data_IF_252820695969
#
_entry.id   IF_252820695969
#
_cell.length_a   1.000
_cell.length_b   1.000
_cell.length_c   1.000
_cell.angle_alpha   90.00
_cell.angle_beta   90.00
_cell.angle_gamma   90.00
#
_symmetry.space_group_name_H-M   'P 1'
#
loop_
_entity.id
_entity.type
_entity.pdbx_description
1 polymer ?
#
# COMPACT_ATOMS: atom_id res chain seq x y z
N UNK A 1 -4.07 25.35 -62.27
CA UNK A 1 -4.91 24.27 -62.63
C UNK A 1 -6.38 24.90 -60.96
N UNK A 2 -7.14 25.50 -61.62
CA UNK A 2 -8.48 25.97 -60.85
C UNK A 2 -8.88 24.54 -60.35
N UNK A 3 -9.49 24.18 -59.13
CA UNK A 3 -10.28 23.34 -58.90
C UNK A 3 -11.34 23.98 -58.10
N UNK A 4 -12.73 24.21 -58.43
CA UNK A 4 -14.18 25.37 -57.76
C UNK A 4 -14.30 23.86 -57.24
N UNK A 5 -14.53 24.30 -55.54
CA UNK A 5 -15.28 23.14 -54.48
C UNK A 5 -16.75 23.49 -54.38
N UNK A 6 -17.88 22.15 -54.72
CA UNK A 6 -19.11 22.21 -54.67
C UNK A 6 -19.09 21.79 -53.56
N UNK A 7 -20.14 22.41 -52.61
CA UNK A 7 -20.99 21.50 -51.64
C UNK A 7 -22.22 21.02 -51.99
N UNK A 8 -22.25 19.88 -51.44
CA UNK A 8 -24.36 19.40 -52.14
C UNK A 8 -24.36 18.66 -50.26
N UNK A 9 -25.32 19.40 -49.65
CA UNK A 9 -26.77 18.49 -48.96
C UNK A 9 -26.57 17.58 -48.28
N UNK A 10 -26.95 17.77 -47.22
CA UNK A 10 -27.92 17.32 -46.16
C UNK A 10 -29.44 15.98 -46.72
N UNK A 11 -28.90 14.86 -46.54
CA UNK A 11 -30.01 14.22 -46.60
C UNK A 11 -30.38 12.67 -44.97
N UNK A 12 -31.60 13.23 -44.39
CA UNK A 12 -31.86 12.69 -43.15
C UNK A 12 -31.98 10.80 -43.78
N UNK A 13 -31.63 10.37 -42.71
CA UNK A 13 -31.79 8.54 -42.26
C UNK A 13 -32.80 8.36 -41.49
N UNK A 14 -33.90 7.61 -41.74
CA UNK A 14 -35.03 6.96 -40.71
C UNK A 14 -35.04 5.58 -40.55
N UNK A 15 -35.21 4.59 -39.63
CA UNK A 15 -35.27 3.97 -39.07
C UNK A 15 -35.58 2.94 -39.62
N UNK A 16 -34.11 1.27 -39.72
CA UNK A 16 -34.92 0.01 -39.68
C UNK A 16 -35.03 -0.53 -38.14
N UNK A 17 -35.91 -1.08 -38.06
CA UNK A 17 -36.99 -2.77 -37.74
C UNK A 17 -36.15 -3.03 -36.56
N UNK A 18 -37.10 -2.99 -35.30
CA UNK A 18 -36.84 -4.41 -34.16
C UNK A 18 -37.77 -5.40 -34.65
N UNK A 19 -37.42 -6.61 -33.96
CA UNK A 19 -37.76 -8.01 -33.88
C UNK A 19 -36.90 -9.19 -33.98
N UNK A 20 -36.91 -10.30 -33.08
CA UNK A 20 -37.51 -10.76 -32.27
C UNK A 20 -36.98 -11.54 -31.12
N UNK A 21 -37.29 -11.95 -30.21
CA UNK A 21 -36.83 -12.54 -29.24
C UNK A 21 -37.44 -13.16 -27.65
N UNK A 22 -38.69 -13.60 -27.98
CA UNK A 22 -39.83 -13.98 -26.21
C UNK A 22 -38.28 -14.82 -25.70
N UNK A 23 -37.86 -15.35 -24.56
CA UNK A 23 -39.24 -15.97 -23.73
C UNK A 23 -38.16 -16.19 -22.40
N UNK A 24 -39.86 -16.27 -21.52
CA UNK A 24 -39.81 -16.45 -19.70
C UNK A 24 -39.11 -16.75 -18.98
N UNK A 25 -38.29 -16.83 -18.15
CA UNK A 25 -38.70 -17.89 -17.26
C UNK A 25 -38.78 -17.28 -15.53
N UNK A 26 -39.59 -18.10 -14.99
CA UNK A 26 -40.28 -16.93 -13.45
C UNK A 26 -40.01 -17.97 -12.58
N UNK A 27 -39.72 -17.61 -11.20
CA UNK A 27 -39.05 -17.87 -10.13
C UNK A 27 -39.38 -17.75 -8.86
N UNK A 28 -40.12 -16.95 -8.31
CA UNK A 28 -40.55 -16.53 -6.71
C UNK A 28 -40.28 -17.44 -6.02
N UNK A 29 -39.70 -17.81 -4.73
CA UNK A 29 -40.11 -18.77 -3.98
C UNK A 29 -39.63 -18.13 -2.72
N UNK A 30 -41.10 -18.30 -2.19
CA UNK A 30 -41.44 -17.89 -0.97
C UNK A 30 -40.83 -18.89 0.42
N UNK A 31 -40.44 -17.97 1.27
CA UNK A 31 -39.80 -18.85 2.65
C UNK A 31 -40.81 -19.43 3.34
N UNK A 32 -40.76 -20.81 3.80
CA UNK A 32 -41.82 -21.46 4.75
C UNK A 32 -40.97 -21.76 5.89
N UNK A 33 -41.59 -21.41 6.92
CA UNK A 33 -40.82 -21.50 7.90
C UNK A 33 -41.23 -23.24 8.54
N UNK A 34 -40.27 -23.99 9.03
CA UNK A 34 -40.56 -25.42 9.44
C UNK A 34 -39.29 -25.28 10.54
N UNK A 35 -39.95 -25.47 11.83
CA UNK A 35 -39.55 -25.99 12.69
C UNK A 35 -39.87 -27.28 12.98
N UNK A 36 -38.20 -27.92 13.63
CA UNK A 36 -38.33 -29.42 13.56
C UNK A 36 -37.52 -29.42 15.33
N UNK A 37 -38.21 -29.40 15.99
CA UNK A 37 -37.69 -29.74 17.40
C UNK A 37 -37.65 -31.32 17.53
N UNK A 38 -36.12 -31.32 17.79
CA UNK A 38 -35.96 -32.99 18.45
C UNK A 38 -34.81 -33.36 19.30
N UNK A 39 -35.47 -33.95 20.94
CA UNK A 39 -34.55 -33.31 21.76
C UNK A 39 -33.64 -34.81 21.47
N UNK A 40 -32.64 -34.67 21.79
CA UNK A 40 -31.37 -35.85 21.67
C UNK A 40 -30.45 -35.47 23.08
N UNK A 41 -30.64 -35.89 24.21
CA UNK A 41 -29.97 -35.80 25.37
C UNK A 41 -28.53 -36.48 24.90
N UNK A 42 -27.50 -36.17 24.98
CA UNK A 42 -26.19 -36.65 25.28
C UNK A 42 -25.15 -35.71 26.22
N UNK A 43 -24.76 -36.24 27.24
CA UNK A 43 -24.42 -35.90 28.10
C UNK A 43 -22.80 -36.41 27.83
N UNK A 44 -21.86 -35.20 27.06
CA UNK A 44 -20.60 -36.21 27.42
C UNK A 44 -19.54 -35.06 27.91
N UNK A 45 -19.00 -34.94 29.19
CA UNK A 45 -18.09 -33.92 30.14
C UNK A 45 -16.77 -34.29 28.82
N UNK A 46 -16.55 -33.09 28.09
CA UNK A 46 -15.52 -32.80 27.56
C UNK A 46 -14.79 -31.38 27.87
N UNK A 47 -13.56 -31.50 28.70
CA UNK A 47 -13.06 -30.48 28.50
C UNK A 47 -12.44 -29.68 27.69
N UNK A 48 -13.05 -28.73 26.59
CA UNK A 48 -12.25 -28.24 26.09
C UNK A 48 -10.86 -27.47 26.38
N UNK A 49 -10.04 -28.29 26.75
CA UNK A 49 -8.82 -27.20 26.79
C UNK A 49 -8.64 -25.92 25.42
N UNK A 50 -9.07 -25.53 25.26
CA UNK A 50 -8.55 -24.52 24.24
C UNK A 50 -6.90 -23.88 24.51
N UNK A 51 -6.26 -25.07 24.29
CA UNK A 51 -4.91 -24.76 24.29
C UNK A 51 -4.33 -24.75 22.60
N UNK A 52 -4.07 -24.10 21.86
CA UNK A 52 -3.38 -24.05 20.66
C UNK A 52 -3.90 -22.61 20.03
N UNK A 53 -2.36 -22.17 20.10
CA UNK A 53 -2.25 -21.36 18.18
C UNK A 53 -2.41 -20.06 18.70
N UNK A 54 -2.43 -18.83 19.50
CA UNK A 54 -2.20 -17.35 18.50
C UNK A 54 -1.12 -17.73 17.72
N UNK A 55 -2.02 -17.91 16.14
CA UNK A 55 -0.83 -18.17 15.09
C UNK A 55 -0.30 -16.62 15.12
N UNK A 56 1.46 -16.44 14.93
CA UNK A 56 1.91 -15.66 15.19
C UNK A 56 1.12 -14.74 14.10
N UNK A 57 1.31 -13.20 15.15
CA UNK A 57 0.46 -12.16 13.91
C UNK A 57 1.67 -11.76 13.11
N UNK A 58 2.97 -11.92 13.23
CA UNK A 58 3.94 -11.95 11.91
C UNK A 58 3.40 -13.14 11.07
N UNK A 59 3.29 -13.07 9.37
CA UNK A 59 3.48 -13.61 8.40
C UNK A 59 4.25 -14.41 8.72
N UNK A 60 4.53 -15.60 7.74
CA UNK A 60 5.92 -16.44 7.20
C UNK A 60 6.81 -15.28 6.56
N UNK A 61 7.94 -15.78 7.36
CA UNK A 61 9.85 -15.11 6.88
C UNK A 61 9.51 -15.67 5.59
N UNK A 62 10.36 -14.47 4.94
CA UNK A 62 10.49 -14.71 2.83
C UNK A 62 12.12 -14.27 2.82
N UNK A 63 12.53 -12.82 3.49
CA UNK A 63 14.05 -12.63 3.16
C UNK A 63 14.60 -12.44 4.73
N UNK A 64 15.65 -12.23 4.66
CA UNK A 64 16.81 -10.97 5.85
C UNK A 64 17.88 -10.85 5.60
N UNK A 65 18.78 -9.91 5.77
CA UNK A 65 20.06 -9.53 6.02
C UNK A 65 20.55 -9.27 7.18
N UNK A 66 20.31 -9.80 8.66
CA UNK A 66 20.83 -9.91 9.50
C UNK A 66 20.07 -9.14 10.38
N UNK A 67 19.89 -7.53 10.16
CA UNK A 67 19.19 -6.63 11.15
C UNK A 67 17.37 -5.98 10.72
N UNK A 68 17.81 -6.54 9.09
CA UNK A 68 15.98 -6.73 8.74
C UNK A 68 15.53 -8.02 8.77
N UNK A 69 14.13 -8.50 8.67
CA UNK A 69 13.54 -9.53 8.61
C UNK A 69 12.03 -9.45 7.91
N UNK A 70 12.23 -9.77 6.54
CA UNK A 70 11.03 -9.90 5.43
C UNK A 70 9.95 -10.50 5.77
N UNK A 71 8.40 -10.23 5.39
CA UNK A 71 7.37 -10.73 6.11
C UNK A 71 6.67 -11.48 4.74
N UNK A 72 6.29 -12.30 4.46
CA UNK A 72 5.17 -12.36 2.99
C UNK A 72 3.84 -11.32 3.35
N UNK A 73 3.49 -10.61 4.20
CA UNK A 73 2.27 -9.98 4.35
C UNK A 73 3.20 -8.83 4.19
N UNK A 74 4.11 -8.55 3.81
CA UNK A 74 4.57 -6.66 3.07
C UNK A 74 5.29 -6.19 3.82
N UNK A 75 5.58 -6.47 5.38
CA UNK A 75 6.23 -5.80 6.00
C UNK A 75 7.67 -6.50 6.35
N UNK A 76 8.29 -5.11 6.99
CA UNK A 76 10.52 -5.44 7.65
C UNK A 76 10.05 -5.21 8.58
N UNK A 77 10.27 -6.09 9.61
CA UNK A 77 10.77 -5.53 10.95
C UNK A 77 12.33 -5.24 10.93
N UNK A 78 12.40 -4.35 11.66
CA UNK A 78 14.02 -3.68 11.97
C UNK A 78 14.59 -4.17 13.51
N UNK A 79 15.25 -5.69 13.71
CA UNK A 79 15.66 -5.92 14.96
C UNK A 79 16.34 -5.19 15.77
N UNK A 80 16.59 -4.38 15.01
CA UNK A 80 17.75 -3.00 16.23
C UNK A 80 16.92 -2.39 16.94
N UNK A 81 15.81 -1.54 16.50
CA UNK A 81 15.30 -0.40 16.65
C UNK A 81 13.51 -1.08 17.25
N UNK A 82 13.55 -2.19 16.96
CA UNK A 82 12.04 -2.41 17.31
C UNK A 82 10.62 -1.78 16.45
N UNK A 83 11.51 -1.46 15.19
CA UNK A 83 10.34 -0.64 14.51
C UNK A 83 10.22 -1.71 13.57
N UNK A 84 8.76 -1.71 12.82
CA UNK A 84 8.34 -2.29 11.56
C UNK A 84 8.05 -1.61 10.21
N UNK A 85 8.51 -1.42 9.42
CA UNK A 85 8.27 -1.00 8.32
C UNK A 85 7.47 -1.47 7.02
N UNK A 86 6.51 -0.46 6.66
CA UNK A 86 6.14 -1.32 4.80
C UNK A 86 7.31 -1.50 3.98
N UNK A 87 7.06 -2.71 3.36
CA UNK A 87 8.12 -3.00 2.50
C UNK A 87 8.39 -2.55 1.28
N UNK A 88 7.33 -1.66 0.91
CA UNK A 88 6.83 -0.74 -0.18
C UNK A 88 6.49 0.51 0.48
N UNK A 89 6.68 1.22 -0.62
CA UNK A 89 6.45 3.04 -0.35
C UNK A 89 4.96 3.05 -1.14
N UNK A 90 4.86 4.15 -1.40
CA UNK A 90 3.20 4.64 -2.13
C UNK A 90 3.39 4.50 -3.33
N UNK A 91 4.43 4.02 -4.16
CA UNK A 91 4.56 3.92 -5.16
C UNK A 91 4.61 5.43 -6.46
N UNK A 92 4.60 6.60 -5.86
CA UNK A 92 4.76 7.85 -6.69
C UNK A 92 4.87 9.20 -5.46
N UNK A 93 4.94 10.26 -6.33
CA UNK A 93 5.17 11.47 -5.95
C UNK A 93 3.77 11.55 -4.87
N UNK A 94 3.60 12.15 -3.75
CA UNK A 94 2.45 12.50 -2.69
C UNK A 94 2.63 13.66 -1.90
N UNK A 95 2.13 14.82 -1.98
CA UNK A 95 1.76 16.17 -0.59
C UNK A 95 2.16 15.28 0.27
N UNK A 96 3.29 16.16 1.37
CA UNK A 96 3.13 15.72 2.69
C UNK A 96 1.92 15.43 3.23
N UNK A 97 0.85 16.42 3.21
CA UNK A 97 -0.32 15.87 3.82
C UNK A 97 -1.04 14.86 3.68
N UNK A 98 -1.15 14.53 2.11
CA UNK A 98 -1.76 13.38 1.75
C UNK A 98 -0.94 12.24 2.53
N UNK A 99 0.68 12.54 2.16
CA UNK A 99 1.79 11.13 3.15
C UNK A 99 1.08 11.03 4.57
N UNK A 100 1.14 11.77 5.47
CA UNK A 100 0.78 11.41 6.55
C UNK A 100 -0.86 10.80 6.97
N UNK A 101 -1.71 11.06 5.89
CA UNK A 101 -2.98 10.70 5.86
C UNK A 101 -2.77 9.19 4.88
N UNK A 102 -1.93 8.39 4.04
CA UNK A 102 -1.35 7.79 3.74
C UNK A 102 -1.11 6.69 4.62
N UNK A 103 0.15 7.01 5.37
CA UNK A 103 0.39 6.22 6.62
C UNK A 103 -0.28 6.16 7.65
N UNK A 104 -0.96 7.19 8.16
CA UNK A 104 -2.21 6.50 9.04
C UNK A 104 -3.00 5.76 8.71
N UNK A 105 -3.24 5.57 7.58
CA UNK A 105 -4.44 5.00 7.44
C UNK A 105 -4.02 3.46 6.49
N UNK A 106 -2.47 3.05 6.11
CA UNK A 106 -1.66 2.23 5.41
C UNK A 106 -2.65 0.79 6.71
N UNK A 107 -2.63 -0.17 5.86
CA UNK A 107 -3.26 -1.60 6.73
C UNK A 107 -2.19 -2.89 5.96
N UNK A 108 -0.74 -2.37 6.02
CA UNK A 108 0.21 -3.86 5.65
C UNK A 108 0.04 -4.87 6.70
N UNK A 109 0.55 -5.85 7.17
CA UNK A 109 0.78 -6.65 7.47
C UNK A 109 -0.73 -6.62 8.82
N UNK A 110 -2.16 -6.32 8.65
CA UNK A 110 -2.80 -6.77 9.32
C UNK A 110 -2.89 -5.87 10.38
N UNK A 111 -2.03 -4.81 10.72
CA UNK A 111 -1.84 -3.59 11.49
C UNK A 111 -2.75 -2.24 11.07
N UNK A 112 -2.94 -1.47 11.90
CA UNK A 112 -3.90 -0.39 12.35
C UNK A 112 -2.88 0.68 12.34
N UNK A 113 -1.69 0.81 13.88
CA UNK A 113 -1.27 1.87 14.31
C UNK A 113 0.23 2.46 13.20
N UNK A 114 0.07 2.49 11.87
CA UNK A 114 0.40 2.88 11.07
C UNK A 114 0.80 4.28 11.47
N UNK A 115 2.08 4.50 10.92
CA UNK A 115 2.62 6.36 11.06
C UNK A 115 3.56 6.64 10.28
N UNK A 116 3.45 8.10 9.90
CA UNK A 116 4.54 8.68 8.94
C UNK A 116 5.94 8.55 9.74
N UNK A 117 7.15 8.30 9.40
CA UNK A 117 8.21 8.48 10.02
C UNK A 117 8.91 9.80 10.44
N UNK A 118 9.56 9.84 12.20
CA UNK A 118 10.44 10.76 12.25
C UNK A 118 11.82 11.01 11.42
N UNK A 119 12.45 12.22 11.19
CA UNK A 119 13.71 11.80 10.85
C UNK A 119 14.67 11.04 11.16
N UNK A 120 14.61 10.79 12.87
CA UNK A 120 15.69 10.00 13.60
C UNK A 120 15.69 8.54 12.80
N UNK A 121 14.14 8.11 12.68
CA UNK A 121 13.55 6.99 12.35
C UNK A 121 14.49 6.54 10.44
N UNK A 122 14.43 6.97 9.89
CA UNK A 122 14.37 7.71 8.75
C UNK A 122 16.67 7.63 8.64
N UNK A 123 17.07 8.30 9.37
CA UNK A 123 17.95 8.37 9.66
C UNK A 123 19.20 6.96 10.13
N UNK A 124 18.74 6.29 10.66
CA UNK A 124 18.27 4.97 11.04
C UNK A 124 18.02 4.02 10.38
N UNK A 125 17.50 3.93 9.54
CA UNK A 125 17.54 3.23 7.99
C UNK A 125 18.34 2.95 7.16
N UNK A 126 19.51 4.66 7.08
CA UNK A 126 19.99 4.89 6.04
C UNK A 126 21.57 4.24 5.86
N UNK A 127 21.99 3.53 4.92
CA UNK A 127 23.38 2.55 5.15
C UNK A 127 23.97 2.95 4.01
N UNK A 128 24.85 3.77 3.90
CA UNK A 128 25.65 4.24 2.89
C UNK A 128 26.65 3.34 2.21
N UNK A 129 26.56 1.60 2.60
CA UNK A 129 27.09 0.83 1.85
C UNK A 129 26.14 -0.49 1.69
N UNK A 130 24.91 0.60 1.37
CA UNK A 130 23.79 -0.50 0.05
C UNK A 130 23.44 0.45 -0.34
N UNK A 131 23.15 0.12 -1.90
CA UNK A 131 22.55 1.30 -2.89
C UNK A 131 21.57 0.05 -3.61
N UNK A 132 20.33 0.73 -3.49
CA UNK A 132 19.59 -0.15 -4.24
C UNK A 132 18.88 1.20 -5.80
N UNK A 133 19.77 0.59 -6.49
CA UNK A 133 19.18 1.16 -7.83
C UNK A 133 18.48 1.48 -8.59
N UNK A 134 17.65 2.85 -8.51
CA UNK A 134 16.54 2.83 -9.23
C UNK A 134 16.20 2.73 -11.47
N UNK A 135 15.44 2.73 -11.50
CA UNK A 135 15.60 2.31 -13.17
C UNK A 135 15.40 3.75 -13.72
N UNK A 136 16.56 3.34 -14.86
CA UNK A 136 17.30 5.10 -15.30
C UNK A 136 16.28 5.62 -16.05
N UNK A 137 15.03 5.06 -16.45
CA UNK A 137 13.52 5.39 -17.33
C UNK A 137 12.60 6.46 -15.95
N UNK A 138 12.79 6.24 -15.08
CA UNK A 138 12.52 6.90 -14.00
C UNK A 138 12.31 8.29 -13.66
N UNK A 139 11.52 9.09 -12.82
CA UNK A 139 11.93 10.62 -12.87
C UNK A 139 12.73 10.60 -11.70
N UNK A 140 12.57 9.68 -11.19
CA UNK A 140 13.92 9.30 -9.96
C UNK A 140 15.01 8.84 -10.55
N UNK A 141 16.05 8.90 -10.65
CA UNK A 141 17.70 8.25 -10.55
C UNK A 141 18.33 8.58 -10.05
N UNK A 142 19.31 7.33 -9.77
CA UNK A 142 20.41 6.85 -8.82
C UNK A 142 20.18 6.27 -7.62
N UNK A 143 20.61 5.93 -7.29
CA UNK A 143 20.60 4.41 -5.95
C UNK A 143 19.92 5.17 -4.74
N UNK A 144 19.30 4.38 -3.85
CA UNK A 144 18.76 5.12 -2.38
C UNK A 144 19.61 3.90 -1.82
N UNK A 145 20.37 4.34 -0.44
CA UNK A 145 21.04 3.99 0.56
C UNK A 145 20.24 3.53 1.72
N UNK A 146 19.63 2.25 1.31
CA UNK A 146 18.61 1.76 2.21
C UNK A 146 18.64 0.10 2.00
N UNK A 147 18.57 -1.01 3.31
CA UNK A 147 17.97 -2.29 2.76
C UNK A 147 17.85 -2.32 1.87
N UNK A 148 17.82 -3.31 0.37
CA UNK A 148 17.06 -4.25 -0.28
C UNK A 148 15.74 -4.86 -0.11
N UNK A 149 15.43 -4.93 1.49
CA UNK A 149 13.98 -5.15 1.83
C UNK A 149 13.06 -4.34 1.54
N UNK A 150 13.56 -3.21 1.71
CA UNK A 150 12.32 -2.13 1.44
C UNK A 150 12.94 -1.09 0.14
N UNK A 151 11.59 -1.77 -0.79
CA UNK A 151 11.34 -0.95 -2.07
C UNK A 151 10.93 0.43 -2.10
N UNK A 152 11.56 1.29 -2.47
CA UNK A 152 11.30 2.79 -2.51
C UNK A 152 11.53 2.97 -4.18
N UNK A 153 10.27 3.89 -4.80
CA UNK A 153 10.21 4.36 -6.10
C UNK A 153 10.67 5.36 -5.89
N UNK A 154 11.08 6.23 -5.02
CA UNK A 154 12.25 7.43 -5.31
C UNK A 154 13.03 7.72 -3.75
N UNK A 155 13.99 8.18 -3.67
CA UNK A 155 14.40 8.41 -2.58
C UNK A 155 14.78 9.14 -1.46
N UNK A 156 13.40 10.49 -2.13
CA UNK A 156 12.85 11.44 -0.98
C UNK A 156 11.51 10.62 -0.31
N UNK A 157 12.11 10.38 1.41
CA UNK A 157 10.89 10.12 2.16
C UNK A 157 10.31 11.29 3.04
N UNK A 158 8.92 11.81 2.99
CA UNK A 158 8.07 12.39 3.92
C UNK A 158 8.75 12.21 5.50
N UNK A 159 8.62 13.00 6.47
CA UNK A 159 8.83 12.92 7.80
C UNK A 159 7.79 13.78 8.22
N UNK A 160 7.77 12.51 9.70
CA UNK A 160 6.63 13.79 10.61
C UNK A 160 7.48 14.42 11.91
N UNK A 161 7.63 15.37 12.58
CA UNK A 161 8.48 16.02 13.35
C UNK A 161 7.39 15.85 14.76
N UNK A 162 6.15 15.49 14.87
CA UNK A 162 5.46 15.63 15.77
C UNK A 162 4.49 16.68 16.32
N UNK A 163 4.72 18.11 15.47
CA UNK A 163 4.79 18.81 16.29
C UNK A 163 4.68 20.24 15.35
N UNK A 164 5.04 20.36 14.15
CA UNK A 164 4.76 21.36 12.80
C UNK A 164 4.39 20.81 11.83
N UNK A 165 3.63 21.06 11.09
CA UNK A 165 2.78 21.10 9.64
C UNK A 165 4.15 21.10 8.68
N UNK A 166 5.57 21.19 9.13
CA UNK A 166 6.43 21.86 7.98
C UNK A 166 6.87 20.30 7.23
N UNK A 167 6.75 20.93 5.82
CA UNK A 167 7.00 19.95 4.87
C UNK A 167 8.05 19.39 4.57
N UNK A 168 8.82 18.38 5.64
CA UNK A 168 10.35 18.09 5.41
C UNK A 168 10.40 16.68 4.85
N UNK A 169 11.56 16.37 3.96
CA UNK A 169 11.37 14.34 4.12
C UNK A 169 13.08 14.47 4.06
N UNK A 170 13.11 13.48 3.94
CA UNK A 170 14.64 12.59 4.26
C UNK A 170 15.03 12.03 2.81
N UNK A 171 16.50 12.47 2.30
CA UNK A 171 17.04 11.60 1.06
C UNK A 171 17.76 10.67 1.50
N UNK A 172 17.60 9.34 0.92
CA UNK A 172 18.38 7.72 1.09
C UNK A 172 19.48 8.30 -0.38
N UNK A 173 19.39 8.90 -1.36
CA UNK A 173 20.68 9.07 -2.29
C UNK A 173 21.45 10.27 -1.17
N UNK A 174 21.33 11.06 -0.70
CA UNK A 174 22.24 11.89 0.23
C UNK A 174 22.55 12.09 1.34
N UNK A 175 21.74 10.85 2.38
CA UNK A 175 22.33 10.77 3.92
C UNK A 175 21.82 11.91 4.64
N UNK A 176 22.28 11.69 5.76
CA UNK A 176 21.99 13.12 7.11
C UNK A 176 22.87 14.40 6.85
N UNK A 177 23.56 14.53 6.14
CA UNK A 177 24.70 15.66 5.78
C UNK A 177 23.93 16.79 4.87
N UNK A 178 24.24 17.78 6.54
CA UNK A 178 23.03 19.26 6.79
C UNK A 178 23.64 20.28 5.22
N UNK A 179 22.23 20.80 5.49
CA UNK A 179 21.46 21.31 4.29
C UNK A 179 21.34 21.61 2.73
N UNK A 180 20.04 21.00 2.60
CA UNK A 180 19.85 20.51 1.42
C UNK A 180 18.16 20.80 1.22
N UNK A 181 18.74 21.15 -0.25
CA UNK A 181 17.20 22.51 -1.39
C UNK A 181 15.72 21.52 -0.90
N UNK A 182 15.15 22.38 -0.34
CA UNK A 182 13.57 22.31 -0.41
C UNK A 182 13.06 22.01 -2.26
N UNK A 183 13.67 22.39 -3.28
CA UNK A 183 13.36 22.66 -3.88
C UNK A 183 12.16 22.04 -4.47
N UNK A 184 12.75 20.20 -4.31
CA UNK A 184 12.12 19.08 -5.19
C UNK A 184 10.75 18.56 -4.43
N UNK A 185 9.52 19.39 -4.11
CA UNK A 185 8.83 18.99 -3.64
C UNK A 185 7.68 18.00 -3.97
N UNK A 186 8.24 17.39 -5.37
CA UNK A 186 7.56 16.72 -6.52
C UNK A 186 7.58 15.14 -6.11
N UNK A 187 8.74 15.09 -5.50
CA UNK A 187 9.17 13.50 -5.43
C UNK A 187 9.21 12.79 -4.51
N UNK A 188 8.59 13.33 -3.11
CA UNK A 188 8.95 12.58 -2.34
C UNK A 188 7.89 11.42 -1.92
N UNK A 189 8.28 10.62 -1.25
CA UNK A 189 7.29 9.27 -1.26
C UNK A 189 6.72 9.13 0.47
N UNK A 190 6.11 8.57 0.53
CA UNK A 190 5.39 7.70 2.11
C UNK A 190 5.60 6.01 2.41
N UNK A 191 6.13 6.82 3.40
CA UNK A 191 7.24 5.05 4.00
C UNK A 191 6.31 5.04 5.19
N UNK A 192 5.52 4.14 5.58
CA UNK A 192 4.75 3.99 7.00
C UNK A 192 5.72 3.10 7.88
N UNK A 193 6.06 3.59 9.10
CA UNK A 193 6.45 2.95 9.93
C UNK A 193 5.16 2.48 10.84
N UNK A 194 5.37 1.41 12.09
CA UNK A 194 5.44 1.31 13.15
C UNK A 194 6.27 1.00 14.70
N UNK A 195 5.74 0.52 16.03
CA UNK A 195 6.27 -0.37 16.32
C UNK A 195 6.01 -1.63 16.65
N UNK A 196 7.46 -2.32 16.30
CA UNK A 196 7.07 -3.92 16.29
C UNK A 196 6.61 -4.54 17.55
N UNK A 197 5.82 -4.08 18.86
CA UNK A 197 5.56 -4.52 19.88
C UNK A 197 4.63 -6.05 19.41
#
# INVERSE_FOLDING_TARGET
MVFTVRKADTGTFERRGKMSGIVEVAGSRTMKKIAIFVVGLLVSTGCVTGEGGSSSSLGKVIAGDGRFVAYENGTVADTDTGLMWASKDNGGPITWKKAKSYCKNYKGGGYTDWRMPTNAELTALYDPKVTNELPPTGECKGGCHITNLIHLTCCPVWEWNGISEVSSFFHFNLGPKGWRDQSLTYHPRALPVRSAR
#
